data_IF_837535482857
#
_entry.id   IF_837535482857
#
_cell.length_a   1.000
_cell.length_b   1.000
_cell.length_c   1.000
_cell.angle_alpha   90.00
_cell.angle_beta   90.00
_cell.angle_gamma   90.00
#
_symmetry.space_group_name_H-M   'P 1'
#
loop_
_entity.id
_entity.type
_entity.pdbx_description
1 polymer ?
#
# COMPACT_ATOMS: atom_id res chain seq x y z
N UNK A 1 6.35 -28.83 -19.92
CA UNK A 1 6.78 -27.45 -18.32
C UNK A 1 7.04 -26.53 -19.58
N UNK A 2 6.30 -25.54 -19.16
CA UNK A 2 6.22 -24.14 -19.63
C UNK A 2 7.37 -23.29 -18.96
N UNK A 3 8.83 -23.18 -18.56
CA UNK A 3 9.51 -22.57 -17.68
C UNK A 3 9.10 -20.82 -18.45
N UNK A 4 8.50 -20.18 -17.25
CA UNK A 4 8.38 -18.56 -17.38
C UNK A 4 9.63 -17.83 -17.38
N UNK A 5 9.88 -17.34 -18.47
CA UNK A 5 10.93 -16.52 -19.15
C UNK A 5 11.19 -15.63 -17.26
N UNK A 6 12.44 -15.36 -17.35
CA UNK A 6 13.11 -14.19 -15.77
C UNK A 6 12.47 -13.35 -16.05
N UNK A 7 12.88 -13.23 -17.39
CA UNK A 7 12.27 -11.43 -17.66
C UNK A 7 11.27 -11.09 -17.61
N UNK A 8 10.09 -11.95 -17.81
CA UNK A 8 8.86 -11.60 -17.21
C UNK A 8 8.36 -11.75 -16.22
N UNK A 9 8.73 -12.38 -14.93
CA UNK A 9 9.18 -12.14 -13.80
C UNK A 9 9.47 -10.91 -12.82
N UNK A 10 10.36 -10.24 -13.71
CA UNK A 10 11.48 -9.00 -13.29
C UNK A 10 10.34 -7.93 -13.64
N UNK A 11 9.93 -7.69 -14.88
CA UNK A 11 8.92 -6.75 -15.41
C UNK A 11 7.48 -6.43 -14.62
N UNK A 12 7.06 -7.42 -14.00
CA UNK A 12 5.88 -7.74 -13.16
C UNK A 12 6.20 -7.47 -11.57
N UNK A 13 7.48 -7.56 -11.01
CA UNK A 13 7.34 -7.27 -10.09
C UNK A 13 7.51 -5.70 -10.16
N UNK A 14 9.26 -5.27 -11.05
CA UNK A 14 9.40 -3.82 -10.94
C UNK A 14 7.84 -2.91 -11.36
N UNK A 15 6.70 -3.34 -11.72
CA UNK A 15 5.83 -2.81 -12.03
C UNK A 15 4.75 -2.59 -10.63
N UNK A 16 4.77 -3.85 -10.46
CA UNK A 16 3.71 -4.01 -8.80
C UNK A 16 4.34 -3.18 -7.98
N UNK A 17 5.91 -3.46 -7.32
CA UNK A 17 6.87 -2.07 -6.61
C UNK A 17 6.57 -0.40 -7.14
N UNK A 18 6.67 -0.24 -8.37
CA UNK A 18 6.24 1.01 -8.74
C UNK A 18 4.81 1.65 -8.45
N UNK A 19 3.77 0.93 -8.59
CA UNK A 19 2.33 0.89 -8.49
C UNK A 19 2.04 1.48 -6.76
N UNK A 20 2.73 0.06 -6.16
CA UNK A 20 2.78 -0.03 -4.48
C UNK A 20 3.42 1.59 -4.07
N UNK A 21 4.44 1.75 -4.65
CA UNK A 21 5.63 3.34 -4.13
C UNK A 21 4.56 4.35 -4.73
N UNK A 22 4.20 4.53 -6.29
CA UNK A 22 2.95 5.36 -6.32
C UNK A 22 1.66 5.87 -5.81
N UNK A 23 1.23 4.34 -4.78
CA UNK A 23 0.09 4.31 -3.72
C UNK A 23 0.08 4.99 -2.75
N UNK A 24 1.72 4.35 -1.90
CA UNK A 24 1.93 4.90 -1.27
C UNK A 24 2.12 6.63 -0.81
N UNK A 25 2.68 6.91 -1.80
CA UNK A 25 3.23 8.33 -1.78
C UNK A 25 1.42 9.53 -2.09
N UNK A 26 1.09 8.78 -3.24
CA UNK A 26 -0.70 9.14 -3.00
C UNK A 26 -1.21 9.70 -1.69
N UNK A 27 -1.35 7.87 -1.04
CA UNK A 27 -1.91 8.10 0.24
C UNK A 27 -1.55 9.20 1.47
N UNK A 28 0.14 8.90 1.36
CA UNK A 28 0.41 10.35 1.81
C UNK A 28 0.19 11.51 1.61
N UNK A 29 -0.17 12.18 0.39
CA UNK A 29 -0.70 13.46 0.06
C UNK A 29 -1.26 13.88 0.15
N UNK A 30 -2.51 12.81 0.10
CA UNK A 30 -3.88 12.61 1.19
C UNK A 30 -3.80 13.10 2.63
N UNK A 31 -3.18 12.07 3.06
CA UNK A 31 -2.88 11.78 4.54
C UNK A 31 -2.34 13.26 5.04
N UNK A 32 -1.21 13.87 4.84
CA UNK A 32 -0.60 14.96 4.88
C UNK A 32 -1.52 16.37 4.73
N UNK A 33 -2.91 16.27 3.90
CA UNK A 33 -3.71 17.78 4.75
C UNK A 33 -4.56 17.20 5.89
N UNK A 34 -4.23 16.26 6.17
CA UNK A 34 -4.93 15.50 7.76
C UNK A 34 -3.93 15.73 8.70
N UNK A 35 -2.89 16.07 8.67
CA UNK A 35 -2.29 16.38 9.68
C UNK A 35 -1.96 17.55 10.41
N UNK A 36 -2.28 17.64 11.46
CA UNK A 36 -2.57 18.88 12.72
C UNK A 36 -1.38 19.25 13.00
N UNK A 37 -1.33 20.41 12.72
CA UNK A 37 0.04 21.28 13.47
C UNK A 37 0.49 21.19 15.16
N UNK A 38 1.18 20.64 15.98
CA UNK A 38 1.29 20.96 17.24
C UNK A 38 0.77 21.91 17.84
N UNK A 39 0.88 23.64 17.14
CA UNK A 39 0.64 24.74 18.21
C UNK A 39 -1.11 24.94 17.96
N UNK A 40 -1.80 24.45 17.21
CA UNK A 40 -3.58 24.47 17.00
C UNK A 40 -4.31 23.11 17.56
N UNK A 41 -3.61 22.10 17.55
CA UNK A 41 -3.85 20.51 18.53
C UNK A 41 -4.87 20.77 19.57
N UNK A 42 -4.17 22.03 20.90
CA UNK A 42 -5.23 22.34 21.91
C UNK A 42 -6.46 22.81 21.35
N UNK A 43 -6.36 23.27 20.34
CA UNK A 43 -7.90 24.18 19.84
C UNK A 43 -8.93 23.30 19.92
N UNK A 44 -10.53 23.09 20.02
CA UNK A 44 -11.35 22.15 20.01
C UNK A 44 -11.50 22.21 18.87
N UNK A 45 -11.81 21.24 17.88
CA UNK A 45 -12.47 21.17 16.66
C UNK A 45 -11.18 20.87 15.41
N UNK A 46 -9.59 21.50 16.10
CA UNK A 46 -8.77 21.47 14.72
C UNK A 46 -8.75 19.97 13.96
N UNK A 47 -8.88 18.92 14.72
CA UNK A 47 -8.79 17.55 14.48
C UNK A 47 -10.20 17.09 13.86
N UNK A 48 -11.16 17.53 13.87
CA UNK A 48 -12.40 17.25 13.02
C UNK A 48 -12.29 17.25 11.89
N UNK A 49 -11.81 18.21 11.12
CA UNK A 49 -11.38 18.33 9.80
C UNK A 49 -10.81 17.25 9.43
N UNK A 50 -9.03 17.02 9.95
CA UNK A 50 -8.68 16.38 9.50
C UNK A 50 -8.89 14.74 9.33
N UNK A 51 -9.96 13.93 10.46
CA UNK A 51 -10.37 12.87 9.89
C UNK A 51 -11.47 12.69 9.00
N UNK A 52 -12.08 13.35 8.51
CA UNK A 52 -12.59 13.36 7.22
C UNK A 52 -12.05 13.35 5.84
N UNK A 53 -11.29 14.05 6.09
CA UNK A 53 -10.02 14.21 4.74
C UNK A 53 -9.28 12.97 5.06
N UNK A 54 -9.18 12.23 5.84
CA UNK A 54 -8.40 10.91 6.07
C UNK A 54 -9.11 9.44 5.69
N UNK A 55 -10.12 10.05 5.74
CA UNK A 55 -11.62 8.87 5.87
C UNK A 55 -12.10 8.73 4.43
N UNK A 56 -12.36 9.93 4.00
CA UNK A 56 -12.78 10.05 2.27
C UNK A 56 -11.59 10.04 1.26
N UNK A 57 -10.43 10.44 1.74
CA UNK A 57 -8.96 10.78 0.87
C UNK A 57 -8.73 9.31 0.77
N UNK A 58 -7.96 8.90 2.38
CA UNK A 58 -7.03 8.16 2.23
C UNK A 58 -7.30 6.92 2.13
N UNK A 59 -8.40 6.60 3.25
CA UNK A 59 -8.93 5.02 3.55
C UNK A 59 -8.97 4.35 2.36
N UNK A 60 -9.98 4.69 1.10
CA UNK A 60 -10.30 4.07 -0.14
C UNK A 60 -8.92 3.77 -0.67
N UNK A 61 -8.22 4.51 -0.59
CA UNK A 61 -6.11 4.00 -1.18
C UNK A 61 -5.71 2.89 -0.66
N UNK A 62 -6.19 3.18 0.80
CA UNK A 62 -5.32 2.30 1.42
C UNK A 62 -6.22 1.14 1.36
N UNK A 63 -7.74 0.37 1.23
CA UNK A 63 -8.34 -0.41 1.30
C UNK A 63 -8.34 -0.89 0.12
N UNK A 64 -7.77 -0.43 -1.37
CA UNK A 64 -7.86 -0.47 -2.87
C UNK A 64 -6.07 -1.73 -2.51
N UNK A 65 -5.38 -0.62 -2.18
CA UNK A 65 -3.84 -1.35 -2.24
C UNK A 65 -3.88 -2.04 -1.37
N UNK A 66 -4.45 -2.50 -0.25
CA UNK A 66 -4.64 -3.21 0.59
C UNK A 66 -5.72 -4.61 0.11
N UNK A 67 -6.66 -4.44 -0.48
CA UNK A 67 -7.17 -5.58 -1.67
C UNK A 67 -6.32 -6.16 -2.56
N UNK A 68 -5.85 -5.08 -3.38
CA UNK A 68 -4.83 -5.50 -4.36
C UNK A 68 -3.73 -6.51 -4.15
N UNK A 69 -2.69 -6.05 -3.40
CA UNK A 69 -2.14 -6.40 -2.88
C UNK A 69 -2.56 -8.42 -2.15
N UNK A 70 -3.68 -8.06 -1.31
CA UNK A 70 -4.31 -9.83 -0.68
C UNK A 70 -5.01 -10.43 -1.90
N UNK A 71 -5.56 -9.87 -3.13
CA UNK A 71 -5.78 -10.63 -4.74
C UNK A 71 -4.36 -11.55 -4.87
N UNK A 72 -3.39 -10.91 -4.93
CA UNK A 72 -2.14 -10.90 -5.60
C UNK A 72 -1.66 -11.96 -5.43
N UNK A 73 -1.55 -12.24 -4.05
CA UNK A 73 -0.99 -12.97 -2.92
C UNK A 73 -1.49 -14.38 -2.72
N UNK A 74 -2.98 -14.25 -3.19
CA UNK A 74 -3.84 -15.50 -2.91
C UNK A 74 -3.59 -16.01 -4.93
N UNK A 75 -3.60 -15.45 -4.97
CA UNK A 75 -3.51 -15.82 -6.71
C UNK A 75 -2.10 -16.18 -6.96
N UNK A 76 -1.09 -15.78 -6.24
CA UNK A 76 0.39 -16.35 -5.95
C UNK A 76 0.26 -17.51 -5.36
N UNK A 77 -0.78 -18.10 -3.99
CA UNK A 77 -0.59 -18.93 -3.63
C UNK A 77 -1.34 -20.50 -4.41
N UNK A 78 -2.71 -19.66 -4.96
CA UNK A 78 -3.24 -20.53 -5.78
C UNK A 78 -2.98 -21.44 -7.06
N UNK A 79 -1.77 -20.52 -7.76
CA UNK A 79 -0.77 -20.72 -8.74
C UNK A 79 0.32 -21.61 -8.34
N UNK A 80 0.93 -21.26 -7.20
CA UNK A 80 1.90 -22.25 -6.17
C UNK A 80 1.38 -23.75 -5.85
N UNK A 81 0.43 -24.06 -5.82
CA UNK A 81 -0.56 -25.01 -5.46
C UNK A 81 -1.00 -25.63 -6.39
N UNK A 82 -1.15 -25.41 -7.76
CA UNK A 82 -1.88 -25.88 -9.25
C UNK A 82 -0.33 -26.09 -9.71
N UNK A 83 0.77 -25.22 -9.88
CA UNK A 83 1.61 -25.42 -10.67
C UNK A 83 3.23 -25.71 -10.36
N UNK A 84 3.33 -25.92 -9.13
CA UNK A 84 4.71 -26.11 -8.26
C UNK A 84 5.45 -25.21 -8.41
N UNK A 85 5.64 -24.05 -8.91
CA UNK A 85 6.19 -22.84 -8.83
C UNK A 85 5.54 -21.49 -8.41
N UNK A 86 6.96 -21.00 -8.03
CA UNK A 86 6.47 -19.11 -7.28
C UNK A 86 6.24 -18.22 -8.21
N UNK A 87 5.31 -17.44 -8.50
CA UNK A 87 4.50 -16.52 -9.66
C UNK A 87 5.54 -15.05 -9.37
N UNK A 88 5.40 -14.82 -7.99
CA UNK A 88 6.01 -13.67 -7.50
C UNK A 88 7.41 -13.76 -7.24
N UNK A 89 7.76 -13.07 -7.22
CA UNK A 89 9.60 -12.11 -6.56
C UNK A 89 9.19 -12.53 -5.51
N UNK A 90 10.77 -12.90 -4.62
CA UNK A 90 10.80 -12.35 -3.26
C UNK A 90 10.45 -11.24 -3.13
N UNK A 91 11.00 -9.79 -3.80
CA UNK A 91 10.63 -8.51 -3.37
C UNK A 91 9.12 -8.21 -3.42
N UNK A 92 8.11 -9.01 -4.41
CA UNK A 92 6.88 -8.55 -4.13
C UNK A 92 5.85 -8.49 -2.66
N UNK A 93 6.94 -9.35 -1.93
CA UNK A 93 6.65 -9.31 -0.22
C UNK A 93 7.29 -7.96 0.36
N UNK A 94 7.90 -7.36 -0.18
CA UNK A 94 8.25 -6.03 0.63
C UNK A 94 7.23 -4.84 0.43
N UNK A 95 6.19 -4.96 -0.34
CA UNK A 95 4.94 -3.93 -0.23
C UNK A 95 4.02 -4.24 0.94
N UNK A 96 4.34 -5.89 1.67
CA UNK A 96 3.50 -5.62 3.06
C UNK A 96 4.03 -4.46 4.14
N UNK A 97 5.63 -4.80 4.43
CA UNK A 97 5.97 -3.61 5.38
C UNK A 97 6.12 -2.37 4.82
N UNK A 98 5.95 -2.29 3.55
CA UNK A 98 5.88 -0.60 3.31
C UNK A 98 4.60 0.00 3.53
N UNK A 99 3.29 -0.82 3.34
CA UNK A 99 1.82 -0.61 3.63
C UNK A 99 2.15 0.02 5.37
N UNK A 100 2.76 -0.96 5.84
CA UNK A 100 2.61 -1.16 7.31
C UNK A 100 3.35 0.42 7.92
N UNK A 101 4.59 0.53 7.37
CA UNK A 101 5.11 1.60 7.62
C UNK A 101 4.55 3.52 7.22
N UNK A 102 3.91 2.98 6.10
CA UNK A 102 3.11 3.88 5.60
C UNK A 102 1.96 4.42 6.54
N UNK A 103 1.37 3.76 7.20
CA UNK A 103 -0.14 3.79 8.39
C UNK A 103 0.54 4.13 9.64
N UNK A 104 1.43 3.64 9.99
CA UNK A 104 2.84 4.29 10.76
C UNK A 104 2.70 5.42 10.65
N UNK A 105 3.40 5.78 9.79
CA UNK A 105 4.31 7.34 9.39
C UNK A 105 2.72 8.15 9.75
N UNK A 106 1.70 7.75 8.82
CA UNK A 106 0.39 8.59 9.11
C UNK A 106 -0.23 8.79 10.20
N UNK A 107 -0.18 7.83 10.72
CA UNK A 107 -0.93 8.10 12.16
C UNK A 107 0.17 8.90 13.29
N UNK A 108 1.52 8.83 12.81
CA UNK A 108 2.63 9.52 13.85
C UNK A 108 2.51 10.78 13.95
N UNK A 109 1.36 11.68 12.34
CA UNK A 109 1.33 12.86 12.63
C UNK A 109 0.26 13.07 12.38
N UNK A 110 -0.83 12.46 12.89
CA UNK A 110 -2.34 12.57 13.18
C UNK A 110 -2.50 12.97 15.06
#
# INVERSE_FOLDING_TARGET
>A
MKRMNKTTSTRITTLWLALNAAGAGLFLLFASAAWVEPEIRQYPGAAGGGAVIAVLGGAPLLALYTLANAGLFIWAVVVRMRRSYWPISAWCWASLPMWVGVVIFSRSHM
#
